data_IF_695284494851
#
_entry.id   IF_695284494851
#
_cell.length_a   1.000
_cell.length_b   1.000
_cell.length_c   1.000
_cell.angle_alpha   90.00
_cell.angle_beta   90.00
_cell.angle_gamma   90.00
#
_symmetry.space_group_name_H-M   'P 1'
#
loop_
_entity.id
_entity.type
_entity.pdbx_description
1 polymer ?
#
# COMPACT_ATOMS: atom_id res chain seq x y z
N UNK A 1 -3.91 0.40 30.39
CA UNK A 1 -3.08 1.78 29.71
C UNK A 1 -2.95 1.68 28.30
N UNK A 2 -3.35 2.57 27.85
CA UNK A 2 -3.52 2.69 26.05
C UNK A 2 -1.93 3.00 25.66
N UNK A 3 -0.88 1.95 25.12
CA UNK A 3 0.35 1.83 24.60
C UNK A 3 0.12 3.11 23.30
N UNK A 4 0.04 4.32 23.42
CA UNK A 4 0.21 5.25 22.51
C UNK A 4 1.20 5.57 22.16
N UNK A 5 1.93 4.52 21.13
CA UNK A 5 3.17 5.14 20.59
C UNK A 5 2.91 5.43 19.75
N UNK A 6 3.88 6.87 19.55
CA UNK A 6 3.30 7.78 18.17
C UNK A 6 3.84 7.34 16.94
N UNK A 7 3.63 7.19 15.64
CA UNK A 7 3.51 6.63 14.70
C UNK A 7 5.08 6.78 14.23
N UNK A 8 6.16 5.45 14.02
CA UNK A 8 7.15 5.98 13.10
C UNK A 8 7.65 6.87 12.56
N UNK A 9 8.27 7.56 12.09
CA UNK A 9 8.68 8.58 11.20
C UNK A 9 8.52 8.36 9.96
N UNK A 10 9.12 7.01 9.50
CA UNK A 10 9.07 6.05 8.37
C UNK A 10 7.24 5.93 8.05
N UNK A 11 6.16 5.91 9.11
CA UNK A 11 4.83 5.36 9.06
C UNK A 11 4.66 6.91 7.86
N UNK A 12 4.99 7.83 9.27
CA UNK A 12 4.23 8.92 8.70
C UNK A 12 4.43 9.56 7.56
N UNK A 13 6.04 9.20 7.14
CA UNK A 13 6.03 9.84 5.69
C UNK A 13 5.34 8.99 4.24
N UNK A 14 5.09 7.56 5.13
CA UNK A 14 4.52 6.89 4.15
C UNK A 14 3.19 7.24 3.88
N UNK A 15 2.38 7.85 4.84
CA UNK A 15 0.94 8.19 4.61
C UNK A 15 0.87 9.75 3.92
N UNK A 16 2.16 10.63 4.32
CA UNK A 16 2.12 11.87 3.60
C UNK A 16 2.48 11.54 1.83
N UNK A 17 3.40 10.42 1.81
CA UNK A 17 3.61 9.55 0.25
C UNK A 17 2.16 9.06 -0.59
N UNK A 18 1.61 8.49 0.46
CA UNK A 18 0.47 7.71 -0.28
C UNK A 18 -1.19 8.93 -0.18
N UNK A 19 -0.44 10.02 0.24
CA UNK A 19 -1.43 11.09 0.16
C UNK A 19 -1.45 12.55 -1.32
N UNK A 20 -0.22 12.47 -1.13
CA UNK A 20 0.57 13.17 -2.18
C UNK A 20 0.24 12.39 -3.77
N UNK A 21 0.82 11.15 -3.73
CA UNK A 21 0.54 10.20 -4.74
C UNK A 21 -0.73 10.41 -5.98
N UNK A 22 -0.80 10.64 -7.31
CA UNK A 22 -2.20 10.99 -8.33
C UNK A 22 -2.15 9.24 -8.68
N UNK A 23 -1.78 8.27 -8.53
CA UNK A 23 -1.23 7.00 -9.60
C UNK A 23 -2.19 6.14 -8.23
N UNK A 24 -3.54 5.50 -8.65
CA UNK A 24 -3.87 5.29 -7.46
C UNK A 24 -3.86 3.86 -7.49
N UNK A 25 -2.98 3.14 -8.48
CA UNK A 25 -1.74 1.51 -8.35
C UNK A 25 -0.77 2.29 -7.31
N UNK A 26 0.14 3.10 -7.37
CA UNK A 26 0.68 3.74 -6.54
C UNK A 26 0.20 3.94 -5.02
N UNK A 27 -0.64 4.46 -5.06
CA UNK A 27 -1.37 4.23 -3.66
C UNK A 27 -1.99 3.07 -3.01
N UNK A 28 -1.86 2.26 -3.38
CA UNK A 28 -2.15 0.70 -3.27
C UNK A 28 -1.29 0.01 -2.49
N UNK A 29 -0.37 0.18 -3.29
CA UNK A 29 0.96 -0.46 -2.83
C UNK A 29 1.92 0.65 -1.55
N UNK A 30 1.87 1.79 -1.88
CA UNK A 30 2.26 1.63 -0.81
C UNK A 30 1.59 2.23 0.87
N UNK A 31 0.21 1.28 0.44
CA UNK A 31 -0.59 1.21 1.47
C UNK A 31 -0.30 -0.41 2.57
N UNK A 32 -0.28 -0.73 1.14
CA UNK A 32 0.21 -2.25 1.26
C UNK A 32 1.49 -2.45 2.10
N UNK A 33 2.35 -1.52 1.97
CA UNK A 33 3.67 -1.84 2.45
C UNK A 33 4.15 -1.22 3.85
N UNK A 34 2.69 -0.60 4.13
CA UNK A 34 2.67 -0.11 5.92
C UNK A 34 2.02 -1.33 6.61
N UNK A 35 1.55 -2.88 6.83
CA UNK A 35 1.17 -3.63 7.48
C UNK A 35 2.68 -4.63 7.65
N UNK A 36 2.48 -5.69 8.63
CA UNK A 36 3.02 -6.22 9.45
C UNK A 36 4.44 -7.26 8.50
N UNK A 37 4.27 -7.49 7.40
CA UNK A 37 5.47 -7.88 6.39
C UNK A 37 4.84 -6.78 5.27
N UNK A 38 5.65 -5.70 4.81
CA UNK A 38 5.91 -4.72 3.91
C UNK A 38 6.02 -5.35 2.54
N UNK A 39 7.07 -6.58 2.42
CA UNK A 39 7.55 -7.06 1.16
C UNK A 39 6.14 -7.50 0.60
N UNK A 40 5.98 -9.21 1.80
CA UNK A 40 4.66 -9.60 1.24
C UNK A 40 3.59 -9.16 0.99
N UNK A 41 2.77 -8.56 1.58
CA UNK A 41 1.86 -7.31 1.35
C UNK A 41 1.57 -6.92 0.59
N UNK A 42 2.86 -6.06 0.05
CA UNK A 42 3.15 -5.17 -1.47
C UNK A 42 3.41 -6.30 -2.45
N UNK A 43 3.76 -7.68 -2.72
CA UNK A 43 3.76 -8.62 -3.72
C UNK A 43 2.28 -9.04 -4.06
N UNK A 44 1.25 -9.16 -2.54
CA UNK A 44 0.51 -9.80 -2.60
C UNK A 44 -0.17 -8.77 -3.31
N UNK A 45 -0.71 -7.58 -3.13
CA UNK A 45 -1.04 -6.23 -3.68
C UNK A 45 -0.83 -6.22 -5.32
N UNK A 46 0.22 -6.72 -5.73
CA UNK A 46 0.75 -5.92 -7.39
C UNK A 46 0.15 -7.32 -7.92
N UNK A 47 -0.18 -9.01 -7.39
CA UNK A 47 -0.35 -9.69 -7.84
C UNK A 47 -2.10 -9.64 -8.16
N UNK A 48 -2.89 -8.74 -7.37
CA UNK A 48 -4.21 -8.22 -7.00
C UNK A 48 -4.12 -7.59 -8.21
N UNK A 49 -3.24 -6.32 -8.44
CA UNK A 49 -3.50 -5.99 -9.59
C UNK A 49 -3.12 -6.32 -10.82
N UNK A 50 -2.47 -7.12 -11.22
CA UNK A 50 -1.96 -7.64 -11.89
C UNK A 50 -3.29 -8.17 -12.73
N UNK A 51 -4.50 -9.16 -11.70
CA UNK A 51 -5.37 -9.67 -12.12
C UNK A 51 -6.33 -9.01 -12.43
N UNK A 52 -6.21 -7.80 -12.04
CA UNK A 52 -7.55 -6.99 -12.18
C UNK A 52 -7.30 -6.19 -13.66
N UNK A 53 -6.11 -6.26 -14.09
CA UNK A 53 -5.62 -5.85 -15.68
C UNK A 53 -6.14 -6.90 -16.63
N UNK A 54 -5.64 -8.17 -16.23
CA UNK A 54 -5.95 -9.67 -17.03
C UNK A 54 -7.18 -9.53 -17.06
N UNK A 55 -8.05 -9.65 -16.24
CA UNK A 55 -9.30 -9.65 -16.32
C UNK A 55 -10.16 -8.51 -16.92
N UNK A 56 -10.11 -7.01 -17.12
CA UNK A 56 -10.49 -5.97 -17.76
C UNK A 56 -10.22 -6.33 -19.34
N UNK A 57 -8.86 -6.83 -19.51
CA UNK A 57 -8.41 -7.34 -20.92
C UNK A 57 -9.48 -8.15 -21.45
N UNK A 58 -9.91 -9.04 -21.12
CA UNK A 58 -10.90 -10.13 -21.61
C UNK A 58 -12.31 -9.62 -21.51
N UNK A 59 -12.70 -8.27 -21.78
CA UNK A 59 -13.91 -7.61 -22.09
C UNK A 59 -13.88 -6.96 -22.83
#
# INVERSE_FOLDING_TARGET
MPASGSPSRIQQYLEELAATVKNPVHRRLLKAHQGDNPIHEMETELGRILNEVVERSED
#
